data_IF_645066662462
#
_entry.id   IF_645066662462
#
_cell.length_a   1.000
_cell.length_b   1.000
_cell.length_c   1.000
_cell.angle_alpha   90.00
_cell.angle_beta   90.00
_cell.angle_gamma   90.00
#
_symmetry.space_group_name_H-M   'P 1'
#
loop_
_entity.id
_entity.type
_entity.pdbx_description
1 polymer ?
#
# COMPACT_ATOMS: atom_id res chain seq x y z
N UNK A 1 26.51 -96.14 -31.25
CA UNK A 1 26.42 -96.63 -30.02
C UNK A 1 25.94 -94.89 -29.35
N UNK A 2 25.40 -94.91 -27.95
CA UNK A 2 25.10 -93.95 -27.14
C UNK A 2 25.55 -92.78 -26.72
N UNK A 3 25.11 -91.05 -26.72
CA UNK A 3 25.40 -89.48 -26.30
C UNK A 3 25.79 -90.05 -25.19
N UNK A 4 25.93 -88.75 -24.29
CA UNK A 4 26.97 -87.44 -24.83
C UNK A 4 28.37 -87.96 -23.58
N UNK A 5 29.26 -86.95 -23.17
CA UNK A 5 28.97 -85.29 -22.94
C UNK A 5 30.78 -84.91 -22.28
N UNK A 6 31.14 -83.56 -22.61
CA UNK A 6 30.40 -82.02 -22.59
C UNK A 6 31.54 -81.21 -23.20
N UNK A 7 31.06 -80.53 -23.82
CA UNK A 7 31.94 -79.42 -23.82
C UNK A 7 32.24 -78.48 -22.88
N UNK A 8 33.15 -77.29 -22.53
CA UNK A 8 34.16 -76.75 -23.01
C UNK A 8 34.51 -75.38 -23.03
N UNK A 9 35.75 -75.06 -22.85
CA UNK A 9 36.15 -73.02 -23.51
C UNK A 9 35.42 -71.77 -23.17
N UNK A 10 35.40 -70.48 -23.24
CA UNK A 10 36.98 -70.33 -22.51
C UNK A 10 37.02 -68.76 -22.56
N UNK A 11 37.71 -67.87 -21.62
CA UNK A 11 38.19 -66.84 -21.77
C UNK A 11 37.48 -65.27 -20.66
N UNK A 12 37.96 -65.28 -19.53
CA UNK A 12 38.42 -63.98 -19.52
C UNK A 12 37.66 -62.53 -19.32
N UNK A 13 37.51 -62.06 -17.72
CA UNK A 13 37.51 -60.55 -17.57
C UNK A 13 36.52 -59.61 -18.03
N UNK A 14 35.91 -59.05 -16.97
CA UNK A 14 35.32 -57.86 -16.77
C UNK A 14 35.27 -57.08 -15.87
N UNK A 15 34.91 -55.70 -16.06
CA UNK A 15 34.99 -54.86 -15.06
C UNK A 15 34.24 -54.78 -13.90
N UNK A 16 34.20 -54.55 -12.70
CA UNK A 16 32.97 -54.71 -11.84
C UNK A 16 32.43 -53.11 -11.46
N UNK A 17 31.31 -52.58 -12.55
CA UNK A 17 30.14 -51.62 -13.29
C UNK A 17 30.18 -51.06 -11.66
N UNK A 18 29.93 -49.30 -10.97
CA UNK A 18 29.67 -49.19 -10.28
C UNK A 18 28.26 -47.82 -10.15
N UNK A 19 27.36 -48.64 -10.41
CA UNK A 19 25.89 -47.88 -11.12
C UNK A 19 25.21 -47.98 -9.97
N UNK A 20 24.66 -46.84 -9.32
CA UNK A 20 23.48 -46.61 -8.48
C UNK A 20 22.97 -45.60 -7.48
N UNK A 21 23.62 -44.58 -7.56
CA UNK A 21 23.46 -42.86 -6.97
C UNK A 21 23.22 -41.73 -7.90
N UNK A 22 22.19 -41.18 -8.47
CA UNK A 22 21.74 -40.29 -9.02
C UNK A 22 20.50 -39.64 -8.64
N UNK A 23 19.52 -40.57 -8.89
CA UNK A 23 18.00 -40.23 -8.93
C UNK A 23 17.68 -39.76 -8.01
N UNK A 24 17.83 -39.99 -6.83
CA UNK A 24 17.06 -39.88 -5.64
C UNK A 24 17.07 -37.80 -5.29
N UNK A 25 17.97 -37.68 -5.66
CA UNK A 25 17.96 -35.58 -5.34
C UNK A 25 17.16 -34.81 -6.02
N UNK A 26 16.78 -35.66 -7.07
CA UNK A 26 15.85 -34.74 -7.79
C UNK A 26 14.18 -33.94 -7.36
N UNK A 27 13.92 -35.62 -6.63
CA UNK A 27 12.46 -35.35 -6.16
C UNK A 27 12.56 -34.97 -4.83
N UNK A 28 13.56 -35.08 -3.75
CA UNK A 28 13.95 -34.46 -2.41
C UNK A 28 13.58 -32.94 -2.59
N UNK A 29 14.49 -32.26 -3.73
CA UNK A 29 14.77 -30.80 -3.26
C UNK A 29 13.25 -29.99 -3.66
N UNK A 30 11.65 -30.95 -3.92
CA UNK A 30 10.42 -30.71 -4.66
C UNK A 30 9.73 -31.35 -3.33
N UNK A 31 10.31 -32.34 -2.35
CA UNK A 31 9.50 -32.90 -1.11
C UNK A 31 10.13 -32.14 0.19
N UNK A 32 10.61 -30.99 -0.53
CA UNK A 32 10.91 -30.04 1.18
C UNK A 32 9.66 -29.30 0.79
N UNK A 33 8.66 -30.19 1.66
CA UNK A 33 7.55 -29.47 2.19
C UNK A 33 7.74 -28.20 3.22
N UNK A 34 7.42 -27.07 2.18
CA UNK A 34 7.20 -25.51 3.09
C UNK A 34 7.00 -25.54 4.54
N UNK A 35 7.62 -25.33 5.11
CA UNK A 35 7.42 -25.44 7.04
C UNK A 35 5.45 -25.00 7.11
N UNK A 36 4.86 -25.37 8.17
CA UNK A 36 3.42 -24.64 8.11
C UNK A 36 3.25 -23.01 7.62
N UNK A 37 4.24 -22.72 8.90
CA UNK A 37 4.67 -21.62 8.99
C UNK A 37 4.74 -20.41 7.29
N UNK A 38 5.78 -20.58 6.59
CA UNK A 38 6.75 -20.38 5.50
C UNK A 38 5.34 -20.74 4.49
N UNK A 39 4.54 -21.34 4.71
CA UNK A 39 3.00 -21.85 3.66
C UNK A 39 2.04 -20.85 3.98
N UNK A 40 2.16 -20.31 5.56
CA UNK A 40 0.91 -19.49 6.21
C UNK A 40 1.66 -17.83 6.15
N UNK A 41 2.80 -17.96 5.67
CA UNK A 41 3.48 -16.74 5.23
C UNK A 41 3.41 -16.46 4.11
N UNK A 42 3.29 -17.05 3.28
CA UNK A 42 3.55 -16.94 1.45
C UNK A 42 2.09 -16.61 1.39
N UNK A 43 1.21 -17.62 1.77
CA UNK A 43 -0.28 -16.85 1.65
C UNK A 43 -0.70 -15.44 2.26
N UNK A 44 -0.51 -15.13 2.83
CA UNK A 44 -0.34 -14.15 3.77
C UNK A 44 0.25 -13.06 2.92
N UNK A 45 1.32 -13.18 2.62
CA UNK A 45 2.40 -12.09 1.21
C UNK A 45 1.60 -12.30 -0.20
N UNK A 46 0.90 -13.54 -0.48
CA UNK A 46 0.54 -13.74 -1.81
C UNK A 46 -0.96 -12.65 -1.72
N UNK A 47 -1.79 -12.68 -0.57
CA UNK A 47 -2.65 -12.23 -0.41
C UNK A 47 -3.13 -10.63 -0.50
N UNK A 48 -1.82 -10.21 -0.19
CA UNK A 48 -1.60 -8.73 0.46
C UNK A 48 -1.07 -8.25 -1.32
N UNK A 49 -0.23 -8.54 -1.57
CA UNK A 49 -0.24 -8.34 -3.39
C UNK A 49 -1.16 -8.60 -4.15
N UNK A 50 -2.39 -9.50 -4.05
CA UNK A 50 -3.50 -8.97 -4.84
C UNK A 50 -4.20 -7.82 -4.37
N UNK A 51 -4.45 -7.91 -3.11
CA UNK A 51 -4.81 -6.52 -2.77
C UNK A 51 -4.32 -5.08 -3.58
N UNK A 52 -2.87 -4.79 -3.69
CA UNK A 52 -2.49 -4.16 -3.49
C UNK A 52 -2.22 -3.96 -5.00
N UNK A 53 -2.16 -4.82 -5.82
CA UNK A 53 -2.73 -4.81 -7.04
C UNK A 53 -4.03 -4.68 -7.92
N UNK A 54 -5.22 -5.40 -6.64
CA UNK A 54 -6.39 -4.49 -7.19
C UNK A 54 -6.60 -3.04 -7.04
N UNK A 55 -5.89 -2.39 -5.72
CA UNK A 55 -6.30 -0.56 -5.68
C UNK A 55 -5.62 -0.46 -6.70
N UNK A 56 -4.48 -0.64 -7.22
CA UNK A 56 -3.46 -0.06 -8.52
C UNK A 56 -4.55 -0.55 -10.20
N UNK A 57 -5.00 -0.76 -10.12
CA UNK A 57 -6.27 -1.12 -11.17
C UNK A 57 -7.68 -0.26 -10.49
N UNK A 58 -7.88 -0.07 -10.26
CA UNK A 58 -9.02 0.84 -9.33
C UNK A 58 -8.32 1.85 -9.47
N UNK A 59 -7.30 2.63 -9.18
CA UNK A 59 -6.76 3.94 -9.11
C UNK A 59 -6.74 3.60 -10.52
N UNK A 60 -6.11 3.12 -11.20
CA UNK A 60 -5.95 3.33 -13.00
C UNK A 60 -7.36 3.64 -13.60
N UNK A 61 -8.42 3.29 -13.12
CA UNK A 61 -9.62 3.39 -13.65
C UNK A 61 -10.21 4.56 -13.07
N UNK A 62 -9.77 4.93 -11.75
CA UNK A 62 -10.21 6.59 -11.46
C UNK A 62 -9.72 7.32 -12.03
N UNK A 63 -8.32 7.14 -12.64
CA UNK A 63 -7.18 7.85 -13.33
C UNK A 63 -7.84 8.36 -14.60
N UNK A 64 -8.45 7.27 -15.23
CA UNK A 64 -9.18 7.13 -16.73
C UNK A 64 -10.21 8.14 -16.64
N UNK A 65 -11.43 8.14 -15.92
CA UNK A 65 -12.51 8.94 -15.35
C UNK A 65 -12.16 10.25 -15.10
N UNK A 66 -11.24 10.28 -14.58
CA UNK A 66 -10.65 11.91 -13.90
C UNK A 66 -10.63 12.81 -15.08
N UNK A 67 -9.43 11.91 -15.75
CA UNK A 67 -8.75 12.71 -17.12
C UNK A 67 -9.48 12.90 -18.47
N UNK A 68 -10.68 11.89 -18.83
CA UNK A 68 -11.84 12.19 -20.13
C UNK A 68 -12.58 13.40 -19.34
N UNK A 69 -13.22 13.23 -17.59
CA UNK A 69 -14.09 14.39 -17.50
C UNK A 69 -12.95 15.75 -17.37
N UNK A 70 -11.72 15.92 -17.33
CA UNK A 70 -11.26 16.70 -17.34
C UNK A 70 -10.84 17.80 -18.61
N UNK A 71 -10.75 16.96 -19.44
CA UNK A 71 -10.94 17.47 -21.06
C UNK A 71 -11.55 17.73 -21.47
N UNK A 72 -13.27 17.00 -20.95
CA UNK A 72 -14.46 17.57 -21.60
C UNK A 72 -15.02 18.78 -20.67
N UNK A 73 -14.47 18.82 -19.78
CA UNK A 73 -14.52 20.54 -18.97
C UNK A 73 -13.61 21.03 -19.82
N UNK A 74 -12.44 21.01 -19.53
CA UNK A 74 -11.36 21.96 -20.37
C UNK A 74 -12.22 22.25 -21.63
N UNK A 75 -12.46 21.86 -22.54
CA UNK A 75 -13.03 22.07 -23.68
C UNK A 75 -14.00 22.72 -23.68
N UNK A 76 -15.07 22.51 -22.67
CA UNK A 76 -16.27 23.47 -22.39
C UNK A 76 -16.02 24.71 -21.87
N UNK A 77 -14.64 25.13 -21.10
CA UNK A 77 -14.87 25.93 -20.87
C UNK A 77 -14.16 26.62 -22.03
N UNK A 78 -13.40 26.18 -22.83
CA UNK A 78 -12.55 26.71 -23.84
C UNK A 78 -13.23 27.18 -24.87
N UNK A 79 -14.32 26.45 -25.37
CA UNK A 79 -15.79 26.82 -26.18
C UNK A 79 -16.61 27.90 -25.34
N UNK A 80 -17.02 27.83 -24.44
CA UNK A 80 -17.88 29.15 -23.59
C UNK A 80 -16.77 30.48 -23.97
N UNK A 81 -15.45 30.64 -24.23
CA UNK A 81 -14.61 31.52 -24.29
C UNK A 81 -14.65 31.92 -25.94
N UNK A 82 -14.47 31.03 -26.76
CA UNK A 82 -14.49 31.72 -28.02
C UNK A 82 -15.60 31.50 -28.64
N UNK A 83 -16.31 30.66 -28.60
CA UNK A 83 -17.59 30.53 -29.03
C UNK A 83 -17.64 29.63 -30.44
N UNK A 84 -16.17 28.37 -30.31
CA UNK A 84 -16.29 27.81 -31.41
C UNK A 84 -16.75 26.42 -30.95
N UNK A 85 -17.49 25.18 -31.34
CA UNK A 85 -17.97 24.61 -30.89
C UNK A 85 -16.96 23.62 -31.70
N UNK A 86 -16.16 23.14 -30.35
CA UNK A 86 -14.80 22.12 -30.64
C UNK A 86 -14.82 21.11 -29.68
N UNK A 87 -15.41 21.14 -28.62
CA UNK A 87 -15.39 19.89 -27.47
C UNK A 87 -15.76 18.57 -28.36
N UNK A 88 -17.06 18.29 -28.76
CA UNK A 88 -17.17 17.15 -29.96
C UNK A 88 -16.09 16.50 -30.72
N UNK A 89 -15.56 17.44 -31.46
CA UNK A 89 -14.86 17.12 -32.43
C UNK A 89 -13.31 16.70 -31.97
N UNK A 90 -12.77 17.32 -30.86
CA UNK A 90 -11.70 16.54 -30.10
C UNK A 90 -11.96 15.45 -29.29
N UNK A 91 -12.92 15.48 -28.94
CA UNK A 91 -13.08 14.50 -28.11
C UNK A 91 -13.28 13.25 -28.52
N UNK A 92 -13.90 13.41 -29.89
CA UNK A 92 -13.84 12.01 -30.74
C UNK A 92 -12.65 11.94 -31.65
N UNK A 93 -12.18 12.48 -32.34
CA UNK A 93 -10.84 12.60 -33.05
C UNK A 93 -9.59 11.98 -32.60
N UNK A 94 -9.23 12.61 -31.01
CA UNK A 94 -8.32 12.60 -30.10
C UNK A 94 -8.35 11.76 -29.44
N UNK A 95 -9.60 11.44 -28.66
CA UNK A 95 -9.46 10.95 -27.21
C UNK A 95 -10.09 9.95 -27.20
N UNK A 96 -11.20 10.25 -27.88
CA UNK A 96 -12.22 8.47 -28.18
C UNK A 96 -11.30 7.66 -28.37
N UNK A 97 -10.34 7.88 -29.65
CA UNK A 97 -9.33 7.28 -30.24
C UNK A 97 -8.51 6.41 -29.70
N UNK A 98 -8.14 7.50 -28.03
CA UNK A 98 -6.96 6.75 -27.24
C UNK A 98 -7.39 5.55 -26.82
N UNK A 99 -5.78 5.07 -26.36
CA UNK A 99 -5.58 3.56 -25.33
C UNK A 99 -6.47 3.66 -24.20
N UNK A 100 -6.26 4.71 -23.38
CA UNK A 100 -7.06 5.26 -22.22
C UNK A 100 -7.94 5.57 -22.12
N UNK A 101 -8.73 5.57 -23.31
CA UNK A 101 -10.66 5.85 -22.90
C UNK A 101 -10.81 4.15 -23.28
N UNK A 102 -10.35 3.16 -23.55
CA UNK A 102 -11.29 1.67 -23.01
C UNK A 102 -11.13 1.32 -22.03
N UNK A 103 -12.67 1.12 -21.30
CA UNK A 103 -13.11 1.07 -19.97
C UNK A 103 -12.66 -0.76 -19.87
N UNK A 104 -12.67 -1.31 -21.29
CA UNK A 104 -12.51 -2.83 -21.40
C UNK A 104 -12.08 -3.47 -20.67
N UNK A 105 -10.72 -3.27 -20.85
CA UNK A 105 -9.23 -4.30 -20.72
C UNK A 105 -9.23 -3.87 -18.73
N UNK A 106 -9.22 -3.04 -18.16
CA UNK A 106 -9.35 -2.15 -16.89
C UNK A 106 -10.46 -3.25 -16.36
N UNK A 107 -11.58 -2.94 -16.86
CA UNK A 107 -12.80 -3.93 -15.93
C UNK A 107 -12.62 -5.29 -15.92
N UNK A 108 -12.44 -6.24 -17.20
CA UNK A 108 -11.36 -7.14 -17.54
C UNK A 108 -10.70 -7.92 -16.69
N UNK A 109 -9.53 -6.98 -15.97
CA UNK A 109 -8.91 -7.62 -15.34
C UNK A 109 -9.08 -7.55 -13.25
N UNK A 110 -9.91 -5.84 -13.35
CA UNK A 110 -10.50 -6.31 -11.97
C UNK A 110 -11.78 -6.79 -11.97
N UNK A 111 -12.73 -7.73 -12.95
CA UNK A 111 -13.48 -8.85 -12.60
C UNK A 111 -12.37 -10.08 -12.60
N UNK A 112 -11.61 -10.78 -13.37
CA UNK A 112 -10.79 -12.00 -13.25
C UNK A 112 -10.03 -11.87 -11.70
N UNK A 113 -9.44 -10.77 -11.24
CA UNK A 113 -8.74 -10.47 -9.92
C UNK A 113 -10.28 -10.51 -8.55
N UNK A 114 -11.08 -10.25 -8.74
CA UNK A 114 -12.48 -10.72 -8.57
C UNK A 114 -13.00 -12.14 -8.03
N UNK A 115 -12.77 -12.55 -9.31
CA UNK A 115 -13.13 -14.48 -9.40
C UNK A 115 -11.86 -15.16 -8.68
N UNK A 116 -10.37 -14.81 -9.02
CA UNK A 116 -9.16 -15.67 -8.54
C UNK A 116 -9.52 -15.19 -7.01
N UNK A 117 -9.60 -14.10 -6.94
CA UNK A 117 -9.56 -13.86 -4.86
C UNK A 117 -10.80 -14.47 -4.11
N UNK A 118 -12.15 -14.46 -4.87
CA UNK A 118 -13.08 -15.41 -4.20
C UNK A 118 -12.91 -16.75 -4.06
N UNK A 119 -12.49 -17.57 -5.02
CA UNK A 119 -11.94 -18.76 -5.27
C UNK A 119 -11.22 -18.83 -4.55
N UNK A 120 -10.01 -18.47 -4.05
CA UNK A 120 -9.03 -18.83 -2.86
C UNK A 120 -8.97 -18.44 -1.90
N UNK A 121 -9.80 -17.59 -1.47
CA UNK A 121 -10.08 -16.96 0.02
C UNK A 121 -11.64 -16.40 0.70
N UNK A 122 -12.43 -16.39 0.18
CA UNK A 122 -13.72 -16.51 0.45
C UNK A 122 -14.88 -17.39 -0.04
N UNK A 123 -14.47 -18.40 -0.41
CA UNK A 123 -15.16 -19.86 -0.80
C UNK A 123 -16.37 -19.32 -1.64
N UNK A 124 -16.21 -18.88 -2.91
CA UNK A 124 -17.27 -18.64 -3.70
C UNK A 124 -17.95 -16.97 -3.47
N UNK A 125 -18.00 -16.83 -2.39
CA UNK A 125 -18.83 -15.46 -1.88
C UNK A 125 -18.35 -14.02 -2.45
N UNK A 126 -18.47 -13.92 -3.78
CA UNK A 126 -17.89 -13.11 -4.78
C UNK A 126 -18.64 -11.76 -4.02
N UNK A 127 -19.44 -11.13 -3.33
CA UNK A 127 -20.18 -10.15 -2.41
C UNK A 127 -19.06 -9.86 -1.32
N UNK A 128 -18.55 -10.90 -0.55
CA UNK A 128 -17.64 -10.77 0.30
C UNK A 128 -16.17 -10.08 0.06
N UNK A 129 -16.02 -11.13 -0.99
CA UNK A 129 -14.52 -10.87 -1.48
C UNK A 129 -14.39 -9.49 -2.13
N UNK A 130 -15.56 -8.77 -2.98
CA UNK A 130 -15.22 -7.34 -2.97
C UNK A 130 -15.14 -6.42 -2.25
N UNK A 131 -16.17 -6.47 -1.04
CA UNK A 131 -15.73 -5.84 0.21
C UNK A 131 -14.88 -5.82 0.48
N UNK A 132 -14.03 -6.72 0.44
CA UNK A 132 -12.50 -6.96 1.05
C UNK A 132 -11.66 -6.39 0.37
N UNK A 133 -11.49 -6.60 -0.86
CA UNK A 133 -10.57 -5.94 -2.47
C UNK A 133 -10.79 -4.47 -1.91
N UNK A 134 -12.03 -3.60 -1.96
CA UNK A 134 -12.64 -2.20 -1.77
C UNK A 134 -12.08 -1.81 -0.75
N UNK A 135 -12.49 -3.00 0.80
CA UNK A 135 -12.78 -2.05 2.07
C UNK A 135 -10.97 -2.69 2.94
N UNK A 136 -10.32 -2.92 1.85
CA UNK A 136 -8.77 -2.51 2.52
C UNK A 136 -8.27 -1.53 2.30
N UNK A 137 -8.89 -0.71 1.77
CA UNK A 137 -8.66 0.63 1.41
C UNK A 137 -8.98 1.67 2.62
N UNK A 138 -9.63 1.17 4.01
CA UNK A 138 -10.12 1.54 5.12
C UNK A 138 -8.45 1.56 5.94
N UNK A 139 -7.78 3.14 6.11
CA UNK A 139 -7.53 3.43 6.68
C UNK A 139 -8.22 3.05 8.00
N UNK A 140 -7.17 2.25 9.33
CA UNK A 140 -7.90 2.19 10.90
C UNK A 140 -8.28 3.23 11.04
N UNK A 141 -9.39 3.93 11.16
CA UNK A 141 -9.04 5.50 11.65
C UNK A 141 -9.39 5.10 13.40
N UNK A 142 -8.25 6.16 13.86
CA UNK A 142 -7.91 5.79 15.28
C UNK A 142 -8.78 6.83 16.26
N UNK A 143 -10.03 6.82 15.68
CA UNK A 143 -10.99 7.33 16.02
C UNK A 143 -10.87 7.77 17.85
N UNK A 144 -10.54 6.57 18.45
CA UNK A 144 -10.96 6.68 19.63
C UNK A 144 -9.47 7.29 20.43
N UNK A 145 -8.48 7.34 19.69
CA UNK A 145 -6.90 8.39 19.68
C UNK A 145 -7.36 9.74 19.70
N UNK A 146 -7.72 10.31 18.65
CA UNK A 146 -8.60 11.29 18.18
C UNK A 146 -9.59 11.44 19.25
N UNK A 147 -10.78 11.12 20.22
CA UNK A 147 -11.31 11.26 20.93
C UNK A 147 -10.48 11.41 22.26
N UNK A 148 -9.82 10.31 22.76
CA UNK A 148 -9.16 10.28 23.67
C UNK A 148 -7.68 12.13 23.95
N UNK A 149 -7.25 12.38 22.92
CA UNK A 149 -6.64 13.77 22.45
C UNK A 149 -7.49 15.10 22.57
N UNK A 150 -9.06 15.11 22.67
CA UNK A 150 -9.88 15.88 22.30
C UNK A 150 -10.30 16.10 23.51
N UNK A 151 -10.42 14.97 24.41
CA UNK A 151 -10.40 15.16 26.00
C UNK A 151 -9.75 15.96 26.64
N UNK A 152 -8.67 15.64 26.02
CA UNK A 152 -7.17 15.91 26.59
C UNK A 152 -6.80 17.42 26.70
N UNK A 153 -7.30 18.05 25.50
CA UNK A 153 -7.44 19.25 25.00
C UNK A 153 -8.48 20.00 25.57
N UNK A 154 -9.83 19.21 25.83
CA UNK A 154 -10.80 19.89 26.22
C UNK A 154 -10.43 20.22 27.55
N UNK A 155 -9.67 19.46 28.52
CA UNK A 155 -9.47 19.15 29.92
C UNK A 155 -8.62 20.36 30.25
N UNK A 156 -7.32 20.12 29.24
CA UNK A 156 -6.12 21.49 29.57
C UNK A 156 -6.44 23.13 29.20
N UNK A 157 -7.50 22.89 28.53
CA UNK A 157 -8.05 24.42 27.87
C UNK A 157 -8.83 25.56 29.56
N UNK A 158 -9.93 25.14 29.90
CA UNK A 158 -9.86 25.41 31.51
C UNK A 158 -8.45 25.79 32.47
N UNK A 159 -7.40 24.93 32.64
CA UNK A 159 -6.36 24.61 33.23
C UNK A 159 -5.34 25.54 32.85
N UNK A 160 -5.20 25.91 31.29
CA UNK A 160 -4.34 27.21 30.80
C UNK A 160 -5.12 28.21 31.11
N UNK A 161 -6.33 28.37 31.13
CA UNK A 161 -7.34 29.67 31.51
C UNK A 161 -6.97 30.65 32.48
N UNK A 162 -7.19 29.26 33.75
CA UNK A 162 -7.35 29.46 34.96
C UNK A 162 -5.36 29.72 35.31
N UNK A 163 -4.63 29.30 34.76
CA UNK A 163 -2.97 29.67 35.18
C UNK A 163 -2.70 30.82 34.65
N UNK A 164 -2.99 31.25 33.36
CA UNK A 164 -2.59 32.34 32.59
C UNK A 164 -3.37 33.36 33.50
N UNK A 165 -4.88 33.26 33.91
CA UNK A 165 -5.60 34.08 35.08
C UNK A 165 -4.46 34.57 36.01
N UNK A 166 -3.87 33.75 36.58
CA UNK A 166 -3.48 33.31 38.38
C UNK A 166 -1.61 34.31 38.54
N UNK A 167 -1.54 33.90 36.92
CA UNK A 167 -0.35 34.34 36.28
C UNK A 167 -0.46 35.73 36.42
N UNK A 168 -1.58 36.62 36.13
CA UNK A 168 -1.79 38.03 36.21
C UNK A 168 -1.72 38.74 37.21
N UNK A 169 -2.79 37.77 38.61
CA UNK A 169 -2.44 38.26 39.74
C UNK A 169 -1.17 38.26 40.51
N UNK A 170 -0.91 39.74 41.26
CA UNK A 170 0.05 40.17 42.06
C UNK A 170 0.55 39.34 43.31
N UNK A 171 -0.16 38.70 43.99
CA UNK A 171 -0.02 38.21 45.10
C UNK A 171 0.72 36.93 45.08
N UNK A 172 -0.14 35.82 44.03
CA UNK A 172 0.42 34.52 43.44
C UNK A 172 2.25 34.72 42.72
N UNK A 173 2.68 36.02 43.13
CA UNK A 173 3.93 36.09 42.02
C UNK A 173 4.94 36.22 43.33
N UNK A 174 4.50 37.12 44.32
CA UNK A 174 5.08 37.44 45.71
C UNK A 174 4.97 36.16 46.46
N UNK A 175 4.00 35.31 46.50
CA UNK A 175 3.93 34.16 47.12
C UNK A 175 5.08 32.91 46.48
N UNK A 176 5.46 32.78 45.74
CA UNK A 176 6.11 31.68 44.94
C UNK A 176 7.67 32.14 44.32
N UNK A 177 8.94 31.74 45.71
CA UNK A 177 10.21 32.19 45.29
C UNK A 177 10.42 31.56 43.78
N UNK A 178 11.03 32.48 42.93
CA UNK A 178 11.55 31.62 41.76
C UNK A 178 10.64 32.34 40.50
N UNK A 179 9.06 32.85 40.82
CA UNK A 179 8.02 32.68 39.76
C UNK A 179 8.48 33.08 38.16
N UNK A 180 9.51 33.85 38.08
CA UNK A 180 10.06 33.99 36.39
C UNK A 180 10.41 32.92 35.89
N UNK A 181 11.73 32.13 36.51
CA UNK A 181 12.22 30.55 36.30
C UNK A 181 11.30 29.80 35.83
N UNK A 182 9.78 29.73 36.90
CA UNK A 182 8.59 28.97 36.25
C UNK A 182 7.96 29.33 35.06
N UNK A 183 7.45 30.26 35.00
CA UNK A 183 7.02 30.80 34.04
C UNK A 183 7.69 30.75 32.92
N UNK A 184 9.02 30.75 32.54
CA UNK A 184 10.23 31.00 31.60
C UNK A 184 9.89 29.52 31.22
N UNK A 185 9.83 28.33 32.15
CA UNK A 185 9.80 26.97 31.71
C UNK A 185 8.50 26.12 30.99
N UNK A 186 7.52 27.03 32.01
CA UNK A 186 6.40 27.06 31.14
C UNK A 186 6.01 26.99 30.12
N UNK A 187 6.63 28.78 29.78
CA UNK A 187 6.45 29.27 28.52
C UNK A 187 7.33 28.71 27.21
N UNK A 188 8.11 28.01 27.64
CA UNK A 188 8.61 27.06 26.49
C UNK A 188 8.42 25.97 26.19
N UNK A 189 7.87 25.39 27.26
CA UNK A 189 6.98 24.07 26.83
C UNK A 189 5.67 24.24 26.56
N UNK A 190 4.55 25.60 26.48
CA UNK A 190 3.25 26.25 25.84
C UNK A 190 3.69 26.48 24.66
N UNK A 191 4.56 27.03 23.87
CA UNK A 191 4.67 27.51 22.71
C UNK A 191 4.82 26.51 21.74
N UNK A 192 5.53 25.50 21.52
CA UNK A 192 5.57 24.25 20.50
C UNK A 192 3.98 23.50 20.61
N UNK A 193 3.55 23.31 22.25
CA UNK A 193 1.91 22.89 21.86
C UNK A 193 0.93 23.70 21.42
N UNK A 194 0.80 25.17 21.50
CA UNK A 194 -0.09 26.40 21.02
C UNK A 194 0.25 26.56 19.52
N UNK A 195 1.68 26.39 19.36
CA UNK A 195 1.93 26.43 16.98
C UNK A 195 1.45 24.60 17.31
N UNK A 196 1.56 23.62 17.55
CA UNK A 196 0.77 22.47 17.38
C UNK A 196 -0.46 22.53 17.15
N UNK A 197 -1.41 23.61 17.95
CA UNK A 197 -2.66 23.48 18.34
C UNK A 197 -2.81 24.31 17.19
N UNK A 198 -2.54 25.22 16.83
CA UNK A 198 -2.97 26.69 15.30
C UNK A 198 -2.38 25.71 14.26
N UNK A 199 -1.52 24.93 14.60
CA UNK A 199 -1.43 23.84 12.94
C UNK A 199 -2.14 22.61 12.77
N UNK A 200 -2.82 22.46 14.01
CA UNK A 200 -4.13 21.61 14.20
C UNK A 200 -5.42 22.37 13.63
N UNK A 201 -5.42 23.20 13.99
CA UNK A 201 -6.49 24.41 13.76
C UNK A 201 -6.77 25.07 11.85
N UNK A 202 -5.77 25.44 11.30
CA UNK A 202 -5.32 25.57 10.43
C UNK A 202 -6.26 24.34 9.20
N UNK A 203 -5.55 22.88 9.66
CA UNK A 203 -6.05 21.52 8.70
C UNK A 203 -7.26 21.63 8.89
N UNK A 204 -8.21 21.85 10.34
CA UNK A 204 -9.07 21.89 10.35
C UNK A 204 -10.44 22.44 9.47
N UNK A 205 -9.44 23.86 9.29
CA UNK A 205 -10.83 24.93 8.57
C UNK A 205 -10.35 24.62 6.98
N UNK A 206 -9.10 24.11 6.70
CA UNK A 206 -9.03 24.10 5.33
C UNK A 206 -9.72 22.40 4.72
N UNK A 207 -10.06 21.40 5.29
CA UNK A 207 -10.67 20.37 5.83
C UNK A 207 -12.56 21.17 5.67
N UNK A 208 -12.82 22.03 6.27
CA UNK A 208 -13.96 22.32 6.37
C UNK A 208 -14.37 23.21 4.78
N UNK A 209 -13.27 24.20 4.52
CA UNK A 209 -13.31 24.23 3.40
C UNK A 209 -13.13 23.77 1.97
N UNK A 210 -13.09 22.41 1.99
CA UNK A 210 -12.96 21.19 1.46
C UNK A 210 -11.64 21.35 0.46
N UNK A 211 -10.61 22.04 0.88
CA UNK A 211 -9.35 22.40 0.31
C UNK A 211 -9.00 20.71 0.68
N UNK A 212 -8.09 20.08 -0.55
CA UNK A 212 -7.29 18.78 -0.34
C UNK A 212 -6.43 18.88 0.19
N UNK A 213 -5.96 19.54 0.91
CA UNK A 213 -4.25 19.92 2.15
C UNK A 213 -3.70 18.43 1.78
N UNK A 214 -4.73 16.90 2.04
CA UNK A 214 -3.45 16.00 1.61
C UNK A 214 -2.97 15.75 0.63
N UNK A 215 -3.66 16.46 -0.75
CA UNK A 215 -2.54 16.28 -2.24
C UNK A 215 -2.06 17.24 -1.97
N UNK A 216 -2.34 18.60 -1.38
CA UNK A 216 -1.40 19.84 -1.23
C UNK A 216 0.05 19.56 -0.87
N UNK A 217 -0.13 19.07 0.44
CA UNK A 217 0.84 18.66 1.20
C UNK A 217 1.73 17.31 1.09
N UNK A 218 1.18 16.26 -0.01
CA UNK A 218 1.88 15.42 -0.07
C UNK A 218 1.41 14.52 0.66
N UNK A 219 0.65 14.18 1.66
CA UNK A 219 0.81 13.72 2.30
C UNK A 219 -0.07 11.74 2.45
N UNK A 220 0.14 11.90 1.15
CA UNK A 220 0.01 10.13 0.75
C UNK A 220 1.77 9.34 1.15
N UNK A 221 1.40 8.47 2.42
CA UNK A 221 2.27 7.44 3.01
C UNK A 221 2.44 6.93 1.29
N UNK A 222 3.39 6.74 1.15
CA UNK A 222 3.68 5.71 0.22
C UNK A 222 3.99 4.25 0.56
N UNK A 223 3.15 2.95 -0.08
CA UNK A 223 3.45 2.07 0.48
C UNK A 223 4.49 1.55 0.27
N UNK A 224 5.35 1.48 1.28
CA UNK A 224 7.26 1.29 1.82
C UNK A 224 7.42 0.06 1.29
N UNK A 225 6.53 -0.99 0.61
CA UNK A 225 6.57 -2.75 -0.30
C UNK A 225 6.85 -1.85 -1.25
N UNK A 226 6.83 -0.63 -1.99
CA UNK A 226 7.14 -0.56 -3.41
C UNK A 226 8.49 -0.36 -3.96
N UNK A 227 9.74 0.16 -2.86
CA UNK A 227 11.12 0.37 -3.25
C UNK A 227 11.87 -0.66 -2.71
N UNK A 228 11.84 -2.04 -2.45
CA UNK A 228 12.67 -2.68 -1.51
C UNK A 228 12.37 -3.86 -2.71
N UNK A 229 11.47 -3.89 -3.29
CA UNK A 229 11.30 -4.91 -4.53
C UNK A 229 12.29 -4.56 -5.72
N UNK A 230 11.91 -3.14 -6.14
CA UNK A 230 13.34 -3.04 -7.22
C UNK A 230 14.26 -3.20 -7.04
N UNK A 231 14.65 -2.88 -5.40
CA UNK A 231 16.54 -2.93 -5.09
C UNK A 231 16.73 -4.00 -5.46
N UNK A 232 15.83 -5.04 -4.80
CA UNK A 232 16.08 -6.49 -4.39
C UNK A 232 16.37 -7.28 -5.70
N UNK A 233 16.02 -6.96 -6.44
CA UNK A 233 15.32 -7.39 -8.28
C UNK A 233 16.34 -6.78 -8.97
N UNK A 234 17.12 -5.74 -9.00
CA UNK A 234 18.62 -5.03 -9.44
C UNK A 234 19.53 -5.64 -8.89
N UNK A 235 19.74 -6.17 -7.53
CA UNK A 235 20.94 -7.11 -6.94
C UNK A 235 21.29 -8.08 -7.34
N UNK A 236 19.62 -8.99 -7.82
CA UNK A 236 19.77 -10.50 -8.55
C UNK A 236 20.02 -10.15 -9.91
N UNK A 237 20.04 -9.28 -10.65
CA UNK A 237 20.38 -9.36 -12.51
C UNK A 237 22.09 -9.06 -12.42
N UNK A 238 22.69 -7.79 -11.24
CA UNK A 238 23.81 -8.09 -11.12
C UNK A 238 25.06 -9.40 -11.03
N UNK A 239 24.50 -10.14 -10.22
CA UNK A 239 25.44 -11.30 -9.79
C UNK A 239 25.08 -12.37 -10.80
N UNK A 240 24.07 -12.65 -11.27
CA UNK A 240 23.82 -13.66 -12.67
C UNK A 240 24.92 -13.17 -13.86
N UNK A 241 25.01 -11.90 -14.39
CA UNK A 241 25.99 -11.39 -14.87
C UNK A 241 27.36 -11.19 -15.04
N UNK A 242 27.93 -12.01 -13.34
CA UNK A 242 29.35 -12.19 -13.35
C UNK A 242 29.68 -13.52 -12.97
N UNK A 243 28.83 -14.45 -13.18
CA UNK A 243 29.68 -15.85 -13.50
C UNK A 243 29.33 -16.69 -14.40
#
# INVERSE_FOLDING_TARGET
MKRPTTTGTAFSNDESDNAGTSEGNALDASSRLLAPDEYHHAKKKLRKAVVEHYRALEALKNYRILNITGFRKALKKFEKFTKIPVQHAYMAEKVETSAFYSDKAVNAMLEEMEGVYTLRFEQGNRKKARARLRGSGKIKSHHFSTFRSGILLGLALPALVSGIYHSFLQETRDEIPGWDALLFVYGMLLIPVLFSLLVGLNLLVWSRSRINYVFIFGMHVPSVNTNTSYTQDRAGRTNKARS
#
